data_IF_354388417866
#
_entry.id   IF_354388417866
#
_cell.length_a   1.000
_cell.length_b   1.000
_cell.length_c   1.000
_cell.angle_alpha   90.00
_cell.angle_beta   90.00
_cell.angle_gamma   90.00
#
_symmetry.space_group_name_H-M   'P 1'
#
loop_
_entity.id
_entity.type
_entity.pdbx_description
1 polymer ?
#
# COMPACT_ATOMS: atom_id res chain seq x y z
N UNK A 1 25.34 13.46 27.71
CA UNK A 1 24.44 12.46 26.28
C UNK A 1 23.13 12.72 25.85
N UNK A 2 22.16 13.49 25.73
CA UNK A 2 20.92 13.46 25.34
C UNK A 2 20.32 12.20 24.68
N UNK A 3 19.54 11.41 26.01
CA UNK A 3 18.75 9.34 25.13
C UNK A 3 17.65 10.10 23.38
N UNK A 4 18.23 9.74 22.76
CA UNK A 4 17.08 10.26 21.53
C UNK A 4 15.69 9.41 21.87
N UNK A 5 14.84 10.66 21.54
CA UNK A 5 13.68 9.93 22.08
C UNK A 5 13.24 8.83 21.03
N UNK A 6 12.61 7.79 21.07
CA UNK A 6 12.26 6.85 20.31
C UNK A 6 10.99 7.08 19.60
N UNK A 7 10.41 7.72 18.99
CA UNK A 7 8.93 7.50 18.09
C UNK A 7 8.48 6.33 17.75
N UNK A 8 7.63 6.23 18.24
CA UNK A 8 6.91 5.05 18.09
C UNK A 8 6.01 4.95 16.42
N UNK A 9 6.50 3.87 15.59
CA UNK A 9 5.99 4.07 14.60
C UNK A 9 4.48 3.86 13.93
N UNK A 10 3.22 4.41 13.38
CA UNK A 10 1.93 4.46 13.16
C UNK A 10 1.50 2.95 12.54
N UNK A 11 0.61 1.96 12.97
CA UNK A 11 0.59 1.12 12.14
C UNK A 11 0.10 1.24 11.53
N UNK A 12 0.27 0.27 10.55
CA UNK A 12 -0.52 0.38 8.50
C UNK A 12 -1.73 -0.05 8.45
N UNK A 13 -2.31 1.23 8.24
CA UNK A 13 -3.68 1.45 7.77
C UNK A 13 -4.14 0.64 6.60
N UNK A 14 -3.94 -0.72 6.01
CA UNK A 14 -3.80 -1.36 5.17
C UNK A 14 -5.84 -1.60 4.63
N UNK A 15 -6.66 -1.34 6.03
CA UNK A 15 -8.05 -1.52 5.73
C UNK A 15 -8.44 -0.57 4.89
N UNK A 16 -7.69 0.71 4.99
CA UNK A 16 -8.25 2.25 3.95
C UNK A 16 -8.39 2.10 2.55
N UNK A 17 -7.65 0.85 2.16
CA UNK A 17 -7.44 0.37 0.65
C UNK A 17 -8.71 -0.36 0.36
N UNK A 18 -9.67 -0.79 1.09
CA UNK A 18 -11.00 -1.81 0.88
C UNK A 18 -11.82 -0.64 0.82
N UNK A 19 -12.38 -0.21 -0.60
CA UNK A 19 -13.55 0.66 -0.56
C UNK A 19 -14.92 -0.52 -0.85
N UNK A 20 -15.82 -0.17 -0.07
CA UNK A 20 -17.49 -0.96 -0.78
C UNK A 20 -18.25 0.28 -1.51
N UNK A 21 -18.13 0.06 -2.83
CA UNK A 21 -19.35 0.51 -3.46
C UNK A 21 -20.45 -1.15 -3.51
N UNK A 22 -21.21 0.03 -3.12
CA UNK A 22 -22.84 -1.15 -2.84
C UNK A 22 -22.49 -2.58 -2.68
N UNK A 23 -22.60 -3.54 -3.94
CA UNK A 23 -22.60 -4.74 -3.95
C UNK A 23 -20.90 -4.87 -4.59
N UNK A 24 -20.38 -4.29 -4.80
CA UNK A 24 -18.55 -4.42 -6.00
C UNK A 24 -18.32 -3.81 -4.38
N UNK A 25 -16.66 -4.76 -4.29
CA UNK A 25 -15.79 -4.41 -3.65
C UNK A 25 -14.76 -3.96 -4.62
N UNK A 26 -14.34 -2.65 -4.41
CA UNK A 26 -13.19 -1.67 -5.58
C UNK A 26 -12.33 -1.80 -4.66
N UNK A 27 -11.22 -3.05 -5.12
CA UNK A 27 -10.31 -3.81 -4.36
C UNK A 27 -8.66 -3.07 -5.35
N UNK A 28 -8.13 -2.27 -4.47
CA UNK A 28 -6.78 -1.63 -5.56
C UNK A 28 -5.91 -2.90 -6.07
N UNK A 29 -4.87 -2.56 -7.04
CA UNK A 29 -4.09 -3.66 -7.56
C UNK A 29 -3.91 -4.64 -6.65
N UNK A 30 -3.79 -5.83 -7.01
CA UNK A 30 -2.65 -6.86 -6.49
C UNK A 30 -1.41 -6.82 -7.15
N UNK A 31 -0.38 -6.75 -6.32
CA UNK A 31 0.55 -7.04 -6.87
C UNK A 31 0.74 -8.70 -7.89
N UNK A 32 1.49 -8.63 -8.89
CA UNK A 32 1.43 -9.84 -9.54
C UNK A 32 2.91 -10.90 -9.01
N UNK A 33 3.73 -10.22 -8.74
CA UNK A 33 4.65 -11.10 -8.20
C UNK A 33 4.44 -11.73 -6.57
N UNK A 34 3.70 -10.72 -5.84
CA UNK A 34 3.39 -11.20 -4.66
C UNK A 34 2.03 -12.23 -4.34
N UNK A 35 0.91 -11.74 -4.95
CA UNK A 35 -0.03 -12.56 -4.77
C UNK A 35 -1.18 -11.84 -4.85
N UNK A 36 -2.22 -12.74 -3.82
CA UNK A 36 -3.56 -11.71 -3.76
C UNK A 36 -3.28 -11.76 -2.47
N UNK A 37 -3.31 -10.66 -1.38
CA UNK A 37 -3.25 -10.06 0.15
C UNK A 37 -2.39 -9.13 -0.31
N UNK A 38 -1.19 -8.83 -1.20
CA UNK A 38 -0.67 -7.45 -0.91
C UNK A 38 -1.49 -6.46 -1.85
N UNK A 39 -2.01 -5.32 -1.33
CA UNK A 39 -2.09 -4.56 -2.03
C UNK A 39 -0.93 -3.59 -2.68
N UNK A 40 -1.11 -3.26 -4.26
CA UNK A 40 -0.07 -1.89 -4.36
C UNK A 40 -0.56 -0.60 -4.27
N UNK A 41 0.13 0.21 -3.10
CA UNK A 41 0.12 1.39 -2.86
C UNK A 41 -0.08 2.39 -4.11
N UNK A 42 -1.32 2.83 -4.31
CA UNK A 42 -1.39 4.18 -5.08
C UNK A 42 -0.82 5.54 -4.80
N UNK A 43 0.35 5.89 -5.76
CA UNK A 43 0.79 7.14 -5.61
C UNK A 43 0.35 7.91 -6.79
N UNK A 44 0.60 9.23 -6.85
CA UNK A 44 0.43 9.77 -8.16
C UNK A 44 0.83 9.28 -8.92
N UNK A 45 1.88 9.07 -8.96
CA UNK A 45 3.16 8.77 -10.25
C UNK A 45 3.41 6.69 -10.40
N UNK A 46 3.19 6.16 -9.25
CA UNK A 46 3.57 5.12 -9.47
C UNK A 46 2.49 4.18 -8.65
N UNK A 47 2.82 2.96 -8.86
CA UNK A 47 2.09 1.74 -7.91
C UNK A 47 3.57 1.31 -7.21
N UNK A 48 3.10 1.10 -5.63
CA UNK A 48 4.47 0.62 -5.10
C UNK A 48 3.77 -0.72 -4.33
N UNK A 49 4.35 -1.71 -4.38
CA UNK A 49 4.50 -2.89 -3.40
C UNK A 49 5.43 -2.94 -2.62
N UNK A 50 4.77 -2.84 -1.11
CA UNK A 50 5.75 -2.90 0.31
C UNK A 50 6.32 -4.10 0.28
N UNK A 51 5.68 -5.07 -0.15
CA UNK A 51 6.48 -6.44 -0.19
C UNK A 51 7.66 -6.69 -0.62
N UNK A 52 7.41 -6.87 -2.00
CA UNK A 52 8.64 -7.15 -2.92
C UNK A 52 8.93 -6.09 -3.64
N UNK A 53 8.99 -4.80 -3.03
CA UNK A 53 9.60 -3.63 -4.21
C UNK A 53 9.07 -3.59 -5.28
N UNK A 54 8.17 -3.84 -5.49
CA UNK A 54 7.77 -4.25 -7.33
C UNK A 54 7.26 -2.45 -7.23
N UNK A 55 7.85 -1.93 -8.13
CA UNK A 55 7.22 -0.57 -8.96
C UNK A 55 6.72 -0.63 -9.80
N UNK A 56 5.18 0.07 -10.29
CA UNK A 56 5.18 0.08 -11.82
C UNK A 56 4.96 1.63 -11.83
N UNK A 57 5.31 2.32 -12.60
CA UNK A 57 5.09 3.85 -13.18
C UNK A 57 3.73 3.75 -13.89
N UNK A 58 2.76 4.69 -13.03
CA UNK A 58 1.84 5.42 -14.04
C UNK A 58 2.31 6.21 -15.18
N UNK A 59 3.28 5.59 -16.07
CA UNK A 59 3.09 6.91 -17.38
C UNK A 59 2.08 7.65 -17.36
N UNK A 60 1.66 9.04 -17.28
CA UNK A 60 0.86 9.51 -18.08
C UNK A 60 0.24 9.40 -19.40
#
# INVERSE_FOLDING_TARGET
MAKKKVKNKKPSQRWKAYKISGDKIEKSRFCPKCGSGIILAKHKDRLYCGGCHYTEFLKK
#
